data_IF_391722831153
#
_entry.id   IF_391722831153
#
_cell.length_a   1.000
_cell.length_b   1.000
_cell.length_c   1.000
_cell.angle_alpha   90.00
_cell.angle_beta   90.00
_cell.angle_gamma   90.00
#
_symmetry.space_group_name_H-M   'P 1'
#
loop_
_entity.id
_entity.type
_entity.pdbx_description
1 polymer ?
#
# COMPACT_ATOMS: atom_id res chain seq x y z
N UNK A 1 -3.73 14.34 -9.31
CA UNK A 1 -3.69 12.98 -9.33
C UNK A 1 -4.49 12.83 -8.69
N UNK A 2 -4.97 11.27 -7.87
CA UNK A 2 -5.77 11.00 -7.19
C UNK A 2 -5.40 10.22 -6.67
N UNK A 3 -5.37 8.61 -6.57
CA UNK A 3 -5.38 7.85 -6.06
C UNK A 3 -4.17 7.13 -6.75
N UNK A 4 -3.36 7.39 -5.37
CA UNK A 4 -1.91 6.83 -5.49
C UNK A 4 -2.19 5.27 -5.23
N UNK A 5 -2.92 4.77 -3.99
CA UNK A 5 -2.85 3.45 -3.72
C UNK A 5 -4.71 2.90 -3.08
N UNK A 6 -4.60 1.94 -3.17
CA UNK A 6 -6.14 1.80 -2.92
C UNK A 6 -6.37 0.48 -1.92
N UNK A 7 -6.77 0.93 -0.23
CA UNK A 7 -6.71 -0.45 0.61
C UNK A 7 -7.55 -0.97 0.58
N UNK A 8 -7.83 -2.35 0.36
CA UNK A 8 -9.17 -3.46 0.34
C UNK A 8 -8.38 -4.20 1.53
N UNK A 9 -10.36 -4.44 1.61
CA UNK A 9 -10.31 -5.08 3.45
C UNK A 9 -11.07 -6.41 2.90
N UNK A 10 -10.52 -7.57 2.69
CA UNK A 10 -10.89 -8.72 2.33
C UNK A 10 -10.87 -9.83 3.74
N UNK A 11 -12.03 -10.04 3.80
CA UNK A 11 -12.18 -11.24 5.35
C UNK A 11 -11.40 -10.41 6.59
N UNK A 12 -10.70 -10.80 7.33
CA UNK A 12 -10.14 -10.12 8.54
C UNK A 12 -8.53 -9.43 7.42
N UNK A 13 -8.33 -9.38 6.50
CA UNK A 13 -7.06 -9.08 5.83
C UNK A 13 -7.50 -7.67 4.86
N UNK A 14 -6.00 -6.87 4.91
CA UNK A 14 -5.90 -5.77 4.05
C UNK A 14 -4.77 -5.92 3.27
N UNK A 15 -5.39 -5.17 2.23
CA UNK A 15 -4.68 -5.40 1.10
C UNK A 15 -3.98 -3.69 0.13
N UNK A 16 -3.26 -3.22 -0.05
CA UNK A 16 -2.91 -2.19 -0.56
C UNK A 16 -2.56 -2.69 -2.31
N UNK A 17 -3.10 -1.97 -2.97
CA UNK A 17 -2.66 -1.98 -4.52
C UNK A 17 -2.13 -0.65 -5.18
N UNK A 18 -1.37 -0.82 -5.69
CA UNK A 18 -0.77 0.87 -6.50
C UNK A 18 -1.60 1.07 -7.75
N UNK A 19 -2.19 2.36 -7.62
CA UNK A 19 -2.53 2.35 -9.24
C UNK A 19 -2.10 3.25 -9.70
N UNK A 20 -1.18 2.44 -10.38
CA UNK A 20 0.04 3.24 -11.57
C UNK A 20 0.36 4.40 -11.28
N UNK A 21 1.13 4.93 -9.69
CA UNK A 21 1.03 6.43 -9.62
C UNK A 21 2.68 6.15 -10.46
N UNK A 22 3.10 7.83 -10.70
CA UNK A 22 4.07 8.18 -11.05
C UNK A 22 5.30 7.63 -10.33
N UNK A 23 4.93 8.19 -8.62
CA UNK A 23 6.30 7.59 -7.77
C UNK A 23 6.41 6.44 -7.51
N UNK A 24 5.49 5.61 -7.49
CA UNK A 24 5.54 3.86 -7.07
C UNK A 24 4.91 4.19 -5.48
N UNK A 25 4.62 2.75 -5.00
CA UNK A 25 4.11 2.60 -3.92
C UNK A 25 5.30 1.42 -2.98
N UNK A 26 5.67 1.44 -2.01
CA UNK A 26 6.38 0.22 -1.48
C UNK A 26 5.60 0.16 -0.25
N UNK A 27 5.64 -1.40 -0.23
CA UNK A 27 5.21 -1.91 1.51
C UNK A 27 6.51 -2.92 2.23
N UNK A 28 6.96 -2.33 3.09
CA UNK A 28 7.88 -2.71 3.97
C UNK A 28 9.08 -2.39 2.85
N UNK A 29 9.56 -1.48 2.15
CA UNK A 29 10.70 -1.69 1.67
C UNK A 29 10.45 -2.44 -0.03
N UNK A 30 9.42 -2.75 -0.75
CA UNK A 30 8.90 -3.43 -1.36
C UNK A 30 8.66 -3.01 -2.65
N UNK A 31 8.72 -2.57 -3.65
CA UNK A 31 7.92 -1.46 -4.77
C UNK A 31 6.62 -2.24 -5.30
N UNK A 32 5.49 -2.09 -5.14
CA UNK A 32 4.53 -2.91 -5.82
C UNK A 32 4.20 -2.73 -7.19
N UNK A 33 4.03 -3.34 -7.87
CA UNK A 33 3.62 -3.76 -9.51
C UNK A 33 1.93 -2.66 -9.36
N UNK A 34 2.17 -2.06 -10.58
CA UNK A 34 0.64 -1.33 -10.84
C UNK A 34 -0.49 -2.78 -10.71
N UNK A 35 -1.36 -2.26 -10.01
CA UNK A 35 -2.72 -2.88 -9.52
C UNK A 35 -2.68 -4.19 -9.07
N UNK A 36 -1.24 -4.44 -8.69
CA UNK A 36 -0.78 -5.69 -7.83
C UNK A 36 -1.34 -6.02 -6.24
N UNK A 37 -2.30 -6.42 -6.05
CA UNK A 37 -2.39 -6.63 -4.72
C UNK A 37 -1.63 -7.10 -3.54
N UNK A 38 -1.23 -6.70 -2.49
CA UNK A 38 0.19 -7.07 -1.32
C UNK A 38 -0.37 -6.70 -0.18
N UNK A 39 -0.45 -7.88 0.78
CA UNK A 39 -0.83 -7.99 1.95
C UNK A 39 0.09 -7.06 3.03
N UNK A 40 -1.25 -6.00 3.61
CA UNK A 40 -0.73 -5.40 4.47
C UNK A 40 -1.11 -6.36 6.13
N UNK A 41 -0.20 -6.42 7.16
CA UNK A 41 0.06 -6.42 8.58
C UNK A 41 0.32 -5.50 9.06
N UNK A 42 -0.30 -5.70 10.43
CA UNK A 42 -0.11 -4.84 11.45
C UNK A 42 1.22 -4.04 11.89
N UNK A 43 1.52 -2.68 11.47
CA UNK A 43 2.44 -2.16 11.62
C UNK A 43 3.65 -2.32 10.17
N UNK A 44 2.70 -2.64 9.20
CA UNK A 44 3.31 -2.58 7.91
C UNK A 44 3.99 -1.30 7.43
N UNK A 45 4.80 -0.82 7.07
CA UNK A 45 5.24 0.45 6.65
C UNK A 45 5.04 0.38 5.11
N UNK A 46 3.95 1.41 4.73
CA UNK A 46 3.32 1.96 3.59
C UNK A 46 3.67 3.16 3.17
N UNK A 47 5.08 3.56 2.11
CA UNK A 47 5.72 4.48 1.55
C UNK A 47 4.84 4.94 -0.02
N UNK A 48 4.42 6.25 0.40
CA UNK A 48 3.34 6.63 -0.63
C UNK A 48 4.18 7.69 -1.40
N UNK A 49 5.03 7.95 -2.46
CA UNK A 49 6.19 9.38 -3.17
C UNK A 49 6.49 9.37 -2.09
N UNK A 50 7.01 10.63 -1.66
CA UNK A 50 8.05 10.65 -0.53
C UNK A 50 7.73 10.94 1.03
N UNK A 51 6.47 10.15 1.31
CA UNK A 51 5.90 9.92 2.58
C UNK A 51 5.79 8.99 3.18
N UNK A 52 6.01 8.10 4.45
CA UNK A 52 6.10 7.22 4.77
C UNK A 52 4.91 7.26 5.87
N UNK A 53 3.98 6.02 5.98
CA UNK A 53 3.28 5.93 6.91
C UNK A 53 3.30 4.54 7.49
N UNK A 54 2.77 3.94 9.00
CA UNK A 54 2.70 2.90 9.32
C UNK A 54 0.70 2.20 9.78
N UNK A 55 1.21 1.23 8.58
CA UNK A 55 -0.41 0.73 8.63
C UNK A 55 -0.53 0.09 10.21
N UNK A 56 -1.65 0.36 11.04
CA UNK A 56 -2.54 -0.13 12.07
C UNK A 56 -3.41 -0.81 11.98
N UNK A 57 -3.43 -2.22 12.63
CA UNK A 57 -4.74 -2.63 12.62
C UNK A 57 -4.77 -3.00 14.41
N UNK A 58 -6.74 -2.46 13.93
CA UNK A 58 -7.22 -2.37 15.52
C UNK A 58 -7.76 -3.35 15.61
#
# INVERSE_FOLDING_TARGET
SRYHVVITKKGSDYYAADQKSSNFTFVNGVQLNPYQETLLTDRSTLKISDEEFEFHVS
#
